data_IF_325926889020
#
_entry.id   IF_325926889020
#
_cell.length_a   1.000
_cell.length_b   1.000
_cell.length_c   1.000
_cell.angle_alpha   90.00
_cell.angle_beta   90.00
_cell.angle_gamma   90.00
#
_symmetry.space_group_name_H-M   'P 1'
#
loop_
_entity.id
_entity.type
_entity.pdbx_description
1 polymer ?
#
# COMPACT_ATOMS: atom_id res chain seq x y z
N UNK A 1 3.17 29.85 -1.67
CA UNK A 1 3.28 30.68 -2.93
C UNK A 1 3.38 29.31 -4.42
N UNK A 2 2.36 30.19 -5.30
CA UNK A 2 2.28 29.70 -6.38
C UNK A 2 3.46 28.58 -7.63
N UNK A 3 4.50 29.98 -6.90
CA UNK A 3 6.31 29.16 -7.54
C UNK A 3 6.55 27.69 -6.92
N UNK A 4 6.73 27.25 -5.44
CA UNK A 4 6.42 26.30 -5.24
C UNK A 4 5.99 25.09 -5.43
N UNK A 5 5.20 25.10 -6.59
CA UNK A 5 4.27 23.80 -7.37
C UNK A 5 4.93 23.42 -7.79
N UNK A 6 5.32 22.20 -7.77
CA UNK A 6 5.93 20.69 -8.66
C UNK A 6 5.85 21.09 -9.90
N UNK A 7 6.93 21.21 -11.13
CA UNK A 7 6.42 20.98 -12.59
C UNK A 7 7.45 19.56 -12.82
N UNK A 8 6.76 18.59 -14.00
CA UNK A 8 7.27 17.95 -14.51
C UNK A 8 7.21 18.34 -15.99
N UNK A 9 8.60 18.34 -16.70
CA UNK A 9 8.60 18.37 -17.85
C UNK A 9 9.22 16.87 -18.03
N UNK A 10 8.45 16.15 -19.07
CA UNK A 10 8.97 14.58 -19.18
C UNK A 10 9.63 14.75 -20.13
N UNK A 11 10.27 15.48 -21.27
CA UNK A 11 11.06 15.15 -22.50
C UNK A 11 12.26 16.62 -22.05
N UNK A 12 12.64 17.35 -20.81
CA UNK A 12 13.69 18.22 -20.76
C UNK A 12 14.84 18.39 -21.57
N UNK A 13 15.07 16.77 -21.40
CA UNK A 13 16.33 16.91 -21.69
C UNK A 13 16.69 15.58 -23.39
N UNK A 14 15.49 14.95 -23.72
CA UNK A 14 15.29 14.38 -24.67
C UNK A 14 14.23 14.37 -25.35
N UNK A 15 13.79 15.07 -26.40
CA UNK A 15 13.10 15.30 -27.53
C UNK A 15 12.68 14.08 -28.07
N UNK A 16 11.51 13.42 -28.38
CA UNK A 16 11.07 12.50 -29.61
C UNK A 16 10.00 12.75 -30.41
N UNK A 17 10.11 12.24 -31.58
CA UNK A 17 8.84 12.27 -32.56
C UNK A 17 7.90 11.22 -32.42
N UNK A 18 6.71 10.76 -32.15
CA UNK A 18 5.67 9.58 -32.06
C UNK A 18 4.78 9.73 -33.38
N UNK A 19 4.95 8.91 -33.85
CA UNK A 19 4.61 8.67 -35.14
C UNK A 19 2.79 7.88 -35.23
N UNK A 20 2.41 7.67 -36.19
CA UNK A 20 0.69 7.61 -36.25
C UNK A 20 -0.14 7.47 -35.07
N UNK A 21 0.25 7.10 -33.77
CA UNK A 21 -0.14 7.48 -32.51
C UNK A 21 0.51 8.20 -31.75
N UNK A 22 0.11 8.90 -30.40
CA UNK A 22 0.87 8.85 -29.43
C UNK A 22 0.02 8.51 -27.83
N UNK A 23 0.16 7.41 -27.20
CA UNK A 23 -0.32 6.84 -26.51
C UNK A 23 0.59 7.45 -24.97
N UNK A 24 -0.46 7.85 -23.96
CA UNK A 24 0.14 8.01 -22.35
C UNK A 24 -0.87 7.73 -21.70
N UNK A 25 -0.24 6.76 -20.67
CA UNK A 25 -0.52 6.25 -19.78
C UNK A 25 0.54 6.18 -18.08
N UNK A 26 -0.41 6.30 -17.56
CA UNK A 26 0.55 6.62 -15.84
C UNK A 26 -0.73 6.15 -14.74
N UNK A 27 -0.10 6.22 -13.64
CA UNK A 27 -0.89 6.36 -12.20
C UNK A 27 -1.38 7.20 -11.86
N UNK A 28 -2.11 7.49 -11.03
CA UNK A 28 -2.71 8.71 -11.17
C UNK A 28 -3.41 8.60 -9.37
N UNK A 29 -2.94 9.24 -8.47
CA UNK A 29 -3.54 9.50 -7.03
C UNK A 29 -3.89 10.86 -6.82
N UNK A 30 -4.87 11.08 -5.93
CA UNK A 30 -5.52 11.78 -5.61
C UNK A 30 -6.02 12.11 -3.98
N UNK A 31 -5.36 13.18 -2.99
CA UNK A 31 -5.96 12.90 -1.62
C UNK A 31 -7.55 13.21 -1.87
N UNK A 32 -8.50 12.86 -0.65
CA UNK A 32 -9.58 12.75 -0.76
C UNK A 32 -10.21 14.02 -0.44
N UNK A 33 -9.85 15.20 -0.35
CA UNK A 33 -10.07 16.66 -0.02
C UNK A 33 -10.60 17.19 -1.60
N UNK A 34 -11.93 17.71 -1.63
CA UNK A 34 -12.79 17.98 -2.69
C UNK A 34 -11.77 19.09 -3.15
N UNK A 35 -10.98 18.74 -4.40
CA UNK A 35 -10.43 19.77 -5.50
C UNK A 35 -10.70 19.69 -7.08
N UNK A 36 -10.17 20.59 -7.63
CA UNK A 36 -10.14 20.72 -9.21
C UNK A 36 -9.00 21.88 -9.73
N UNK A 37 -8.52 21.20 -11.10
CA UNK A 37 -7.26 21.85 -11.64
C UNK A 37 -7.12 20.68 -12.64
N UNK A 38 -5.68 21.41 -13.40
CA UNK A 38 -5.24 20.98 -14.33
C UNK A 38 -4.18 19.92 -14.24
N UNK A 39 -3.64 18.21 -14.65
CA UNK A 39 -2.94 17.36 -14.25
C UNK A 39 -1.78 17.22 -15.09
N UNK A 40 -2.19 17.46 -16.56
CA UNK A 40 -0.91 17.31 -17.99
C UNK A 40 -1.96 18.24 -18.68
N UNK A 41 -0.53 19.08 -19.20
CA UNK A 41 -0.81 19.97 -20.40
C UNK A 41 0.34 19.55 -21.29
N UNK A 42 -0.25 18.75 -22.70
CA UNK A 42 0.35 18.44 -23.91
C UNK A 42 0.23 19.29 -24.89
N UNK A 43 1.18 19.98 -25.19
CA UNK A 43 1.68 20.86 -26.61
C UNK A 43 2.10 19.79 -28.13
N UNK A 44 1.99 19.87 -28.91
CA UNK A 44 2.39 19.85 -30.05
C UNK A 44 3.08 21.85 -30.56
N UNK A 45 4.01 21.70 -30.37
CA UNK A 45 4.71 22.93 -31.08
C UNK A 45 4.57 23.17 -32.39
N UNK A 46 5.01 22.10 -33.39
CA UNK A 46 4.55 22.06 -35.29
C UNK A 46 3.22 22.94 -34.93
N UNK A 47 2.42 22.30 -34.70
CA UNK A 47 0.83 23.13 -35.11
C UNK A 47 0.58 23.60 -33.80
N UNK A 48 0.89 24.53 -33.02
CA UNK A 48 0.38 24.95 -31.65
C UNK A 48 -1.09 24.72 -30.82
N UNK A 49 -1.27 22.70 -31.35
CA UNK A 49 -2.38 21.77 -30.83
C UNK A 49 -2.02 22.33 -29.26
N UNK A 50 -2.74 21.95 -28.62
CA UNK A 50 -2.28 22.24 -27.13
C UNK A 50 -3.64 21.19 -25.97
N UNK A 51 -3.62 20.06 -25.71
CA UNK A 51 -4.37 19.61 -24.89
C UNK A 51 -4.05 19.49 -23.45
N UNK A 52 -4.85 19.80 -22.94
CA UNK A 52 -5.24 19.63 -21.22
C UNK A 52 -5.80 18.86 -20.94
N UNK A 53 -5.53 17.91 -19.62
CA UNK A 53 -6.32 17.03 -18.75
C UNK A 53 -6.54 17.34 -17.27
N UNK A 54 -8.04 17.96 -17.05
CA UNK A 54 -8.21 18.22 -15.46
C UNK A 54 -8.59 17.62 -14.82
N UNK A 55 -9.05 17.51 -13.77
CA UNK A 55 -9.62 16.70 -12.54
C UNK A 55 -10.65 17.39 -11.94
N UNK A 56 -11.53 17.32 -11.22
CA UNK A 56 -12.52 17.53 -10.25
C UNK A 56 -13.45 16.64 -9.65
N UNK A 57 -13.09 16.60 -8.06
CA UNK A 57 -13.60 15.91 -7.02
C UNK A 57 -14.48 16.89 -6.28
N UNK A 58 -14.90 18.00 -6.22
CA UNK A 58 -15.67 19.29 -5.84
C UNK A 58 -16.90 18.64 -6.08
N UNK A 59 -18.03 17.86 -6.68
CA UNK A 59 -19.23 17.14 -6.93
C UNK A 59 -19.37 15.73 -6.36
N UNK A 60 -20.48 15.52 -6.29
CA UNK A 60 -20.58 13.89 -6.04
C UNK A 60 -20.13 12.95 -6.96
N UNK A 61 -19.60 13.17 -8.31
CA UNK A 61 -19.03 12.47 -9.28
C UNK A 61 -17.12 13.13 -9.28
N UNK A 62 -16.68 12.42 -9.53
CA UNK A 62 -15.60 12.55 -9.91
C UNK A 62 -15.28 12.77 -11.40
N UNK A 63 -14.85 13.98 -11.80
CA UNK A 63 -14.63 14.16 -13.22
C UNK A 63 -13.26 14.08 -13.74
N UNK A 64 -12.66 13.75 -14.55
CA UNK A 64 -11.38 13.83 -15.83
C UNK A 64 -12.44 14.45 -17.44
N UNK A 65 -11.39 15.34 -17.16
CA UNK A 65 -11.81 15.98 -18.69
C UNK A 65 -10.80 16.25 -19.64
N UNK A 66 -10.50 15.89 -20.79
CA UNK A 66 -9.52 16.30 -21.30
C UNK A 66 -10.38 17.47 -22.44
N UNK A 67 -9.56 18.75 -22.60
CA UNK A 67 -9.93 19.73 -23.46
C UNK A 67 -8.77 20.16 -24.72
N UNK A 68 -9.01 20.40 -25.52
CA UNK A 68 -8.54 21.31 -26.71
C UNK A 68 -8.17 22.82 -25.99
N UNK A 69 -7.32 23.21 -26.07
CA UNK A 69 -6.72 24.68 -25.84
C UNK A 69 -7.87 25.59 -27.44
N UNK A 70 -8.81 26.69 -26.92
CA UNK A 70 -9.32 27.07 -27.67
C UNK A 70 -10.35 26.74 -28.29
N UNK A 71 -11.29 26.11 -28.09
CA UNK A 71 -12.35 24.50 -27.96
C UNK A 71 -12.87 24.45 -26.91
N UNK A 72 -13.92 24.03 -26.95
CA UNK A 72 -14.69 23.24 -25.87
C UNK A 72 -14.37 21.88 -25.70
N UNK A 73 -14.78 21.44 -24.75
CA UNK A 73 -14.77 20.14 -23.60
C UNK A 73 -14.55 19.13 -24.96
N UNK A 74 -13.25 18.05 -25.30
CA UNK A 74 -12.90 16.85 -26.03
C UNK A 74 -13.63 15.78 -25.71
N UNK A 75 -13.35 15.53 -24.08
CA UNK A 75 -13.66 14.22 -23.79
C UNK A 75 -14.02 14.54 -22.40
N UNK A 76 -14.80 13.90 -21.47
CA UNK A 76 -15.43 14.19 -20.11
C UNK A 76 -15.73 12.52 -19.92
N UNK A 77 -15.24 12.16 -18.49
CA UNK A 77 -15.30 11.01 -17.98
C UNK A 77 -15.62 11.10 -16.57
N UNK A 78 -17.08 10.75 -16.39
CA UNK A 78 -17.90 10.39 -15.05
C UNK A 78 -17.30 9.50 -14.03
N UNK A 79 -17.20 9.75 -13.00
CA UNK A 79 -16.37 8.21 -12.22
C UNK A 79 -17.41 8.21 -10.93
N UNK A 80 -17.31 7.19 -10.59
CA UNK A 80 -17.97 7.29 -9.16
C UNK A 80 -17.43 7.33 -7.91
N UNK A 81 -17.43 7.87 -7.39
CA UNK A 81 -16.55 8.52 -5.95
C UNK A 81 -16.18 7.59 -4.95
N UNK A 82 -17.28 6.47 -5.01
CA UNK A 82 -17.28 5.60 -4.11
C UNK A 82 -15.94 4.09 -4.26
N UNK A 83 -15.95 3.88 -6.53
CA UNK A 83 -15.05 3.29 -6.75
C UNK A 83 -13.85 4.24 -6.91
N UNK A 84 -13.52 5.56 -6.81
CA UNK A 84 -12.33 5.97 -6.63
C UNK A 84 -11.96 6.06 -5.32
N UNK A 85 -12.29 5.91 -4.16
CA UNK A 85 -11.99 5.90 -2.60
C UNK A 85 -11.54 4.65 -2.39
N UNK A 86 -12.09 2.80 -3.53
CA UNK A 86 -11.21 1.70 -3.17
C UNK A 86 -10.23 1.73 -3.75
N UNK A 87 -9.25 2.27 -4.52
CA UNK A 87 -8.16 2.41 -5.38
C UNK A 87 -7.19 3.64 -4.83
N UNK A 88 -6.29 3.71 -4.47
CA UNK A 88 -5.34 4.63 -4.32
C UNK A 88 -5.06 4.97 -5.47
N UNK A 89 -4.43 4.26 -6.59
CA UNK A 89 -3.99 4.55 -7.50
C UNK A 89 -5.27 4.17 -8.85
N UNK A 90 -5.55 5.24 -9.52
CA UNK A 90 -6.30 5.03 -11.14
C UNK A 90 -5.38 5.34 -12.21
N UNK A 91 -5.79 3.87 -12.71
CA UNK A 91 -5.28 3.77 -14.49
C UNK A 91 -5.87 4.97 -15.21
N UNK A 92 -4.96 5.51 -16.00
CA UNK A 92 -5.46 7.16 -16.63
C UNK A 92 -4.52 6.70 -17.76
N UNK A 93 -5.22 6.72 -19.45
CA UNK A 93 -4.63 6.82 -19.90
C UNK A 93 -5.35 7.71 -21.23
N UNK A 94 -4.54 8.53 -21.99
CA UNK A 94 -4.77 9.00 -23.52
C UNK A 94 -4.47 8.58 -24.37
N UNK A 95 -4.95 8.30 -25.34
CA UNK A 95 -4.81 7.74 -26.77
C UNK A 95 -4.83 8.85 -27.63
N UNK A 96 -4.32 9.20 -28.27
CA UNK A 96 -4.26 10.06 -30.03
C UNK A 96 -4.03 9.22 -31.10
N UNK A 97 -4.91 8.82 -31.91
CA UNK A 97 -4.89 8.19 -33.00
C UNK A 97 -4.81 9.20 -33.91
N UNK A 98 -3.46 9.26 -34.87
CA UNK A 98 -3.14 10.66 -35.33
C UNK A 98 -3.43 10.03 -37.23
N UNK A 99 -3.63 8.98 -36.98
CA UNK A 99 -4.33 8.67 -38.78
C UNK A 99 -5.68 8.51 -38.34
N UNK A 100 -6.31 7.93 -37.49
CA UNK A 100 -8.25 8.35 -37.65
C UNK A 100 -8.73 9.39 -37.39
N UNK A 101 -7.42 10.41 -36.80
CA UNK A 101 -8.03 11.68 -35.84
C UNK A 101 -8.93 11.80 -35.27
N UNK A 102 -9.01 10.69 -33.89
CA UNK A 102 -9.58 10.50 -32.18
C UNK A 102 -8.79 10.87 -31.26
N UNK A 103 -9.31 11.14 -30.36
CA UNK A 103 -8.78 10.99 -29.08
C UNK A 103 -9.52 10.02 -28.21
N UNK A 104 -9.23 8.67 -27.20
CA UNK A 104 -9.45 8.35 -26.40
C UNK A 104 -8.81 8.78 -24.86
N UNK A 105 -9.56 8.75 -23.82
CA UNK A 105 -9.63 8.92 -22.73
C UNK A 105 -10.29 8.11 -22.21
N UNK A 106 -9.31 6.78 -21.00
CA UNK A 106 -9.62 5.66 -20.22
C UNK A 106 -9.13 6.27 -18.99
N UNK A 107 -10.25 5.95 -17.83
CA UNK A 107 -9.79 6.34 -16.52
C UNK A 107 -10.15 4.57 -15.89
N UNK A 108 -9.46 3.57 -15.59
CA UNK A 108 -9.79 2.15 -14.94
C UNK A 108 -10.41 1.45 -16.09
N UNK A 109 -11.69 1.44 -16.01
CA UNK A 109 -12.85 0.62 -16.70
C UNK A 109 -13.24 1.65 -17.84
N UNK A 110 -13.76 2.68 -17.30
CA UNK A 110 -14.27 3.57 -18.23
C UNK A 110 -13.64 4.39 -19.23
N UNK A 111 -14.26 4.47 -20.26
CA UNK A 111 -13.37 5.15 -21.18
C UNK A 111 -14.91 6.01 -22.48
N UNK A 112 -14.32 6.92 -22.81
CA UNK A 112 -14.79 7.90 -23.86
C UNK A 112 -13.48 7.96 -25.22
N UNK A 113 -14.32 8.46 -26.78
CA UNK A 113 -14.06 8.72 -27.93
C UNK A 113 -14.15 10.25 -28.09
N UNK A 114 -13.44 11.02 -28.78
CA UNK A 114 -13.82 12.37 -29.62
C UNK A 114 -13.37 11.84 -30.66
N UNK A 115 -14.39 11.47 -31.74
CA UNK A 115 -13.85 11.04 -33.29
C UNK A 115 -13.76 12.94 -33.85
N UNK A 116 -13.50 12.46 -35.30
CA UNK A 116 -13.58 14.17 -36.22
C UNK A 116 -12.54 15.05 -35.92
N UNK A 117 -11.43 15.01 -34.96
CA UNK A 117 -10.84 15.79 -34.85
C UNK A 117 -9.50 16.21 -35.63
N UNK A 118 -9.17 17.36 -36.21
CA UNK A 118 -7.57 17.44 -37.09
C UNK A 118 -6.41 17.98 -36.34
N UNK A 119 -5.85 16.66 -36.76
CA UNK A 119 -4.12 16.67 -36.10
C UNK A 119 -3.42 17.16 -36.89
N UNK A 120 -3.65 17.63 -38.29
CA UNK A 120 -3.10 18.09 -39.43
C UNK A 120 -1.79 17.11 -39.88
N UNK A 121 -1.16 16.44 -38.68
CA UNK A 121 0.20 15.85 -39.54
C UNK A 121 0.07 14.42 -38.14
N UNK A 122 0.58 13.36 -38.81
CA UNK A 122 0.70 12.16 -38.44
C UNK A 122 1.73 11.67 -37.63
N UNK A 123 2.25 12.95 -37.06
CA UNK A 123 3.41 12.81 -36.41
C UNK A 123 4.23 14.00 -35.57
N UNK A 124 3.46 13.94 -33.78
CA UNK A 124 4.06 14.63 -32.78
C UNK A 124 5.53 15.17 -31.93
N UNK A 125 6.02 15.72 -32.02
CA UNK A 125 6.82 15.82 -30.71
C UNK A 125 6.41 16.69 -29.79
N UNK A 126 5.84 16.29 -28.62
CA UNK A 126 5.19 16.76 -28.01
C UNK A 126 6.15 17.35 -26.51
N UNK A 127 5.45 18.26 -26.09
CA UNK A 127 5.72 18.79 -24.75
C UNK A 127 5.50 18.86 -24.36
N UNK A 128 5.16 17.75 -22.86
CA UNK A 128 4.81 17.52 -21.83
C UNK A 128 5.00 17.98 -20.32
N UNK A 129 3.85 18.36 -19.79
CA UNK A 129 3.90 18.92 -17.97
C UNK A 129 2.86 18.20 -17.92
N UNK A 130 3.25 17.57 -16.28
CA UNK A 130 2.68 17.74 -15.15
C UNK A 130 2.83 18.43 -14.14
N UNK A 131 1.54 19.16 -13.88
CA UNK A 131 1.88 19.66 -12.49
C UNK A 131 1.14 21.24 -13.42
N UNK A 132 2.52 22.13 -12.38
CA UNK A 132 2.53 23.71 -12.98
C UNK A 132 3.30 23.26 -14.37
N UNK A 133 2.77 24.41 -15.18
CA UNK A 133 2.98 25.01 -16.90
C UNK A 133 2.77 26.75 -16.68
N UNK A 134 3.57 26.88 -17.48
CA UNK A 134 3.63 28.67 -18.39
C UNK A 134 2.53 28.80 -17.66
N UNK A 135 1.43 28.52 -17.76
CA UNK A 135 -0.10 29.42 -17.85
C UNK A 135 -1.06 28.79 -17.00
N UNK A 136 -0.96 27.42 -16.77
CA UNK A 136 -1.60 26.83 -15.63
C UNK A 136 -1.00 26.95 -14.03
N UNK A 137 -1.65 27.37 -13.16
CA UNK A 137 -1.12 27.97 -12.22
C UNK A 137 -2.80 27.33 -10.87
N UNK A 138 -4.02 26.99 -11.55
CA UNK A 138 -4.76 26.05 -10.64
C UNK A 138 -4.45 24.22 -11.04
N UNK A 139 -3.71 23.81 -10.16
CA UNK A 139 -3.51 22.54 -10.07
C UNK A 139 -3.96 21.90 -8.73
N UNK A 140 -4.71 20.98 -9.05
CA UNK A 140 -5.03 19.89 -7.74
C UNK A 140 -3.33 19.22 -7.21
N UNK A 141 -3.62 18.84 -5.80
CA UNK A 141 -3.04 18.02 -5.02
C UNK A 141 -2.41 16.33 -5.59
N UNK A 142 -1.63 15.80 -6.45
CA UNK A 142 -1.86 14.63 -6.71
C UNK A 142 -0.44 13.95 -6.85
N UNK A 143 -0.66 12.75 -7.20
CA UNK A 143 0.65 11.77 -7.45
C UNK A 143 0.69 10.97 -8.61
N UNK A 144 1.22 11.32 -9.52
CA UNK A 144 1.81 10.06 -10.90
C UNK A 144 3.03 8.74 -10.47
N UNK A 145 2.81 7.95 -10.89
CA UNK A 145 3.74 7.03 -11.32
C UNK A 145 3.49 5.79 -12.06
N UNK A 146 4.75 5.37 -12.32
CA UNK A 146 4.49 4.47 -14.02
C UNK A 146 4.19 5.23 -15.23
N UNK A 147 4.82 6.04 -15.76
CA UNK A 147 4.41 6.79 -16.99
C UNK A 147 5.03 6.12 -17.63
N UNK A 148 3.90 6.31 -19.06
CA UNK A 148 4.59 5.27 -20.65
C UNK A 148 3.91 6.28 -21.47
N UNK A 149 5.18 6.76 -21.87
CA UNK A 149 4.53 7.37 -23.42
C UNK A 149 5.22 6.52 -24.30
N UNK A 150 4.24 6.48 -25.60
CA UNK A 150 4.82 5.30 -26.90
C UNK A 150 3.99 5.52 -27.89
N UNK A 151 4.47 5.08 -29.46
CA UNK A 151 3.73 5.17 -30.55
C UNK A 151 3.79 3.18 -30.53
N UNK A 152 3.79 3.04 -32.09
CA UNK A 152 3.84 1.59 -32.40
C UNK A 152 5.30 1.08 -32.38
N UNK A 153 6.28 2.17 -32.30
CA UNK A 153 7.65 1.82 -32.42
C UNK A 153 8.91 1.78 -31.37
N UNK A 154 8.10 3.38 -30.50
CA UNK A 154 9.22 3.29 -29.71
C UNK A 154 8.38 3.53 -28.17
N UNK A 155 8.78 3.16 -26.96
CA UNK A 155 8.36 3.03 -25.61
C UNK A 155 9.39 3.77 -24.87
N UNK A 156 8.65 4.92 -23.97
CA UNK A 156 9.29 5.60 -22.94
C UNK A 156 8.89 5.14 -21.40
N UNK A 157 9.04 4.19 -20.73
CA UNK A 157 8.90 3.80 -19.52
C UNK A 157 9.48 4.58 -18.41
N UNK A 158 8.90 5.52 -17.58
CA UNK A 158 9.17 6.39 -16.50
C UNK A 158 8.55 5.58 -15.52
N UNK A 159 9.03 4.94 -14.61
CA UNK A 159 8.97 4.90 -13.15
C UNK A 159 8.59 5.54 -12.49
N UNK A 160 9.08 7.17 -11.93
CA UNK A 160 8.79 7.97 -11.26
C UNK A 160 9.47 7.36 -10.05
N UNK A 161 10.36 6.76 -9.62
CA UNK A 161 10.84 5.96 -8.23
C UNK A 161 11.82 6.37 -7.49
N UNK A 162 12.14 7.79 -8.35
CA UNK A 162 13.47 8.91 -8.14
C UNK A 162 13.38 8.79 -6.21
N UNK A 163 14.28 9.30 -5.35
CA UNK A 163 14.27 9.88 -4.20
C UNK A 163 14.52 10.65 -3.32
N UNK A 164 15.33 11.69 -4.51
CA UNK A 164 15.64 12.88 -4.21
C UNK A 164 16.52 13.17 -6.16
N UNK A 165 16.85 14.65 -6.06
CA UNK A 165 16.86 15.67 -6.77
C UNK A 165 16.00 15.63 -7.76
N UNK A 166 16.33 16.31 -8.78
CA UNK A 166 15.53 16.86 -10.60
C UNK A 166 15.53 16.58 -11.21
N UNK A 167 16.44 15.29 -11.30
CA UNK A 167 16.21 14.49 -12.78
C UNK A 167 15.39 13.30 -12.87
N UNK A 168 14.32 13.50 -13.93
CA UNK A 168 13.53 11.80 -13.94
C UNK A 168 14.22 10.88 -15.29
N UNK A 169 14.37 9.76 -15.02
CA UNK A 169 14.98 8.40 -15.57
C UNK A 169 14.46 7.48 -16.59
N UNK A 170 14.54 7.21 -17.49
CA UNK A 170 13.41 6.23 -17.98
C UNK A 170 13.89 4.60 -17.10
N UNK A 171 13.06 3.88 -17.58
CA UNK A 171 13.86 2.35 -17.34
C UNK A 171 14.43 1.48 -17.56
N UNK A 172 15.55 2.07 -18.61
CA UNK A 172 17.07 2.14 -19.03
C UNK A 172 17.93 3.11 -18.19
N UNK A 173 17.35 3.92 -17.60
CA UNK A 173 18.53 4.64 -16.74
C UNK A 173 19.04 5.55 -17.51
N UNK A 174 18.49 6.26 -18.36
CA UNK A 174 18.34 7.37 -19.44
C UNK A 174 17.57 8.54 -18.86
N UNK A 175 18.70 9.53 -18.37
CA UNK A 175 17.88 11.06 -17.83
C UNK A 175 17.46 11.78 -19.10
N UNK A 176 15.94 11.54 -19.01
CA UNK A 176 14.83 12.51 -19.59
C UNK A 176 14.25 13.68 -19.60
N UNK A 177 13.47 13.48 -18.05
CA UNK A 177 13.05 14.38 -17.58
C UNK A 177 13.45 15.11 -16.47
N UNK A 178 12.65 16.24 -16.37
CA UNK A 178 12.99 17.38 -15.14
C UNK A 178 11.99 17.85 -14.28
N UNK A 179 12.21 17.83 -13.00
CA UNK A 179 11.18 18.48 -12.12
C UNK A 179 11.19 19.54 -10.80
N UNK A 180 10.77 20.67 -11.60
CA UNK A 180 10.83 21.54 -10.44
C UNK A 180 10.48 21.43 -9.13
N UNK A 181 10.72 21.76 -8.12
CA UNK A 181 10.01 21.99 -6.70
C UNK A 181 9.74 20.15 -6.66
N UNK A 182 10.16 19.05 -6.61
CA UNK A 182 10.09 18.03 -6.33
C UNK A 182 9.72 17.44 -5.28
N UNK A 183 8.86 16.55 -5.33
CA UNK A 183 7.66 15.65 -3.97
C UNK A 183 8.30 14.59 -3.97
N UNK A 184 9.04 13.46 -3.66
CA UNK A 184 8.73 12.60 -4.00
C UNK A 184 8.57 11.41 -2.99
N UNK A 185 7.48 10.90 -3.20
CA UNK A 185 6.48 9.96 -2.26
C UNK A 185 7.08 8.29 -1.79
N UNK A 186 7.88 8.23 -2.26
CA UNK A 186 8.41 7.17 -1.57
C UNK A 186 9.22 7.25 -0.41
N UNK A 187 9.61 8.12 -0.24
CA UNK A 187 10.43 8.60 1.26
C UNK A 187 9.30 9.16 2.24
N UNK A 188 8.27 9.42 1.83
CA UNK A 188 7.12 10.31 2.45
C UNK A 188 5.42 9.08 2.23
N UNK A 189 5.10 9.44 3.97
CA UNK A 189 3.73 8.83 3.94
C UNK A 189 2.72 9.85 3.44
N UNK A 190 3.05 10.30 2.40
CA UNK A 190 2.29 11.36 1.94
C UNK A 190 0.82 11.37 1.55
N UNK A 191 0.65 10.33 1.19
CA UNK A 191 -0.75 10.15 0.87
C UNK A 191 -1.67 9.55 2.23
N UNK A 192 -0.67 9.53 3.38
CA UNK A 192 -1.78 9.07 4.25
C UNK A 192 -3.27 9.81 4.71
N UNK A 193 -4.25 8.72 4.53
CA UNK A 193 -5.67 9.32 4.48
C UNK A 193 -5.81 9.17 5.56
N UNK A 194 -6.61 10.62 6.76
CA UNK A 194 -7.41 10.04 8.03
C UNK A 194 -8.68 9.48 7.61
N UNK A 195 -8.84 8.75 8.22
CA UNK A 195 -10.19 7.75 7.69
C UNK A 195 -11.40 7.95 9.09
N UNK A 196 -10.57 7.35 10.10
CA UNK A 196 -11.48 7.28 11.61
C UNK A 196 -10.47 7.87 12.43
N UNK A 197 -10.78 8.21 13.89
CA UNK A 197 -10.16 8.16 14.93
C UNK A 197 -10.98 7.24 16.02
N UNK A 198 -10.82 6.57 17.01
CA UNK A 198 -11.29 5.81 18.09
C UNK A 198 -10.50 6.16 19.12
N UNK A 199 -11.60 6.06 20.20
CA UNK A 199 -10.96 6.86 21.27
C UNK A 199 -11.08 5.88 21.88
N UNK A 200 -10.10 5.14 23.40
CA UNK A 200 -10.67 4.45 24.72
C UNK A 200 -9.85 4.92 25.53
N UNK A 201 -10.08 4.81 26.59
CA UNK A 201 -8.94 4.72 28.40
C UNK A 201 -8.81 3.84 28.65
N UNK A 202 -8.91 2.45 27.58
CA UNK A 202 -8.35 0.94 27.97
C UNK A 202 -7.64 0.84 27.04
N UNK A 203 -6.51 0.00 27.47
CA UNK A 203 -6.17 -1.29 26.27
C UNK A 203 -7.39 -1.54 24.57
N UNK A 204 -6.97 -0.75 23.92
CA UNK A 204 -7.55 -1.95 22.85
C UNK A 204 -6.99 -2.52 22.07
N UNK A 205 -7.92 -3.18 20.85
CA UNK A 205 -7.09 -3.99 20.00
C UNK A 205 -7.76 -3.50 18.74
N UNK A 206 -7.22 -3.51 17.32
CA UNK A 206 -7.94 -2.71 16.05
C UNK A 206 -7.56 -3.69 14.93
N UNK A 207 -8.40 -4.54 14.05
CA UNK A 207 -7.94 -5.42 13.44
C UNK A 207 -8.88 -4.99 11.75
N UNK A 208 -7.93 -5.07 10.95
CA UNK A 208 -8.74 -4.63 9.53
C UNK A 208 -8.73 -6.43 9.24
N UNK A 209 -10.40 -6.36 8.37
CA UNK A 209 -10.92 -7.72 7.82
C UNK A 209 -11.09 -6.75 6.47
N UNK A 210 -10.27 -7.52 5.39
CA UNK A 210 -9.91 -7.31 4.11
C UNK A 210 -11.36 -7.69 3.13
N UNK A 211 -11.57 -8.59 3.66
CA UNK A 211 -12.82 -9.29 3.04
C UNK A 211 -13.97 -8.63 2.66
N UNK A 212 -14.48 -8.35 4.26
CA UNK A 212 -15.32 -7.36 4.54
C UNK A 212 -15.23 -5.88 4.47
N UNK A 213 -14.11 -5.62 4.06
CA UNK A 213 -13.53 -4.12 4.04
C UNK A 213 -14.35 -3.19 5.52
N UNK A 214 -13.84 -4.02 6.38
CA UNK A 214 -14.15 -3.13 7.91
C UNK A 214 -13.04 -3.49 8.76
N UNK A 215 -12.94 -2.30 9.84
CA UNK A 215 -11.76 -2.08 10.95
C UNK A 215 -12.52 -2.65 12.05
N UNK A 216 -12.06 -3.32 12.62
CA UNK A 216 -12.93 -3.98 14.08
C UNK A 216 -11.53 -2.90 15.08
N UNK A 217 -12.53 -2.42 15.75
CA UNK A 217 -12.15 -1.70 16.91
C UNK A 217 -12.54 -2.18 18.55
N UNK A 218 -11.80 -2.60 19.18
CA UNK A 218 -12.28 -3.54 21.16
C UNK A 218 -11.51 -3.24 21.95
N UNK A 219 -12.08 -3.30 22.84
CA UNK A 219 -11.40 -2.72 23.78
C UNK A 219 -12.80 -4.08 25.23
N UNK A 220 -12.37 -4.19 26.55
CA UNK A 220 -12.66 -4.64 27.11
C UNK A 220 -14.30 -4.91 27.55
N UNK A 221 -15.16 -4.07 26.87
CA UNK A 221 -16.32 -3.81 26.99
C UNK A 221 -17.16 -3.88 25.67
N UNK A 222 -16.22 -3.51 24.59
CA UNK A 222 -17.18 -3.01 23.48
C UNK A 222 -16.08 -3.23 22.30
N UNK A 223 -17.26 -3.54 21.21
CA UNK A 223 -16.31 -3.69 19.83
C UNK A 223 -16.97 -2.53 19.07
N UNK A 224 -16.38 -1.77 17.96
CA UNK A 224 -17.14 -1.26 17.19
C UNK A 224 -16.66 -1.74 15.79
N UNK A 225 -17.52 -1.54 14.31
CA UNK A 225 -17.12 -2.06 13.11
C UNK A 225 -16.75 -0.73 12.70
N UNK A 226 -15.88 -0.77 11.63
CA UNK A 226 -15.87 0.64 10.59
C UNK A 226 -16.35 0.22 9.31
N UNK A 227 -17.54 0.44 8.82
CA UNK A 227 -17.14 0.00 7.20
C UNK A 227 -16.28 0.89 6.27
N UNK A 228 -15.23 0.76 5.63
CA UNK A 228 -14.30 1.56 5.25
C UNK A 228 -14.60 2.27 3.58
N UNK A 229 -15.44 1.37 3.34
CA UNK A 229 -15.91 1.93 1.94
C UNK A 229 -17.29 2.75 1.74
N UNK A 230 -18.21 3.08 3.10
CA UNK A 230 -19.28 3.71 3.45
C UNK A 230 -19.29 4.62 4.20
N UNK A 231 -18.20 4.45 5.15
CA UNK A 231 -17.93 5.07 6.19
C UNK A 231 -18.89 5.02 7.95
N UNK A 232 -19.81 3.89 7.41
CA UNK A 232 -20.52 3.77 8.58
C UNK A 232 -20.12 2.83 9.65
N UNK A 233 -20.27 3.47 11.06
CA UNK A 233 -19.53 2.31 12.21
C UNK A 233 -21.01 2.53 13.04
N UNK A 234 -20.63 1.06 13.64
CA UNK A 234 -21.66 0.32 14.89
C UNK A 234 -20.98 -0.22 15.84
N UNK A 235 -21.51 0.53 16.80
CA UNK A 235 -20.89 -0.06 18.29
C UNK A 235 -22.16 -0.65 18.53
N UNK A 236 -21.27 -1.78 19.63
CA UNK A 236 -21.58 -2.97 20.33
C UNK A 236 -21.23 -2.88 21.53
N UNK A 237 -21.57 -2.96 23.20
CA UNK A 237 -21.37 -3.47 24.49
C UNK A 237 -21.29 -4.79 24.27
N UNK A 238 -20.66 -5.29 24.97
CA UNK A 238 -20.87 -6.88 24.97
C UNK A 238 -21.77 -7.45 25.77
N UNK A 239 -22.30 -8.62 25.75
CA UNK A 239 -23.52 -9.28 26.75
C UNK A 239 -22.66 -9.69 27.75
N UNK A 240 -21.38 -9.90 27.68
CA UNK A 240 -20.54 -10.50 28.79
C UNK A 240 -19.26 -10.19 28.56
N UNK A 241 -18.47 -9.64 30.44
CA UNK A 241 -17.30 -9.16 29.83
C UNK A 241 -16.17 -10.08 28.87
N UNK A 242 -15.32 -9.76 28.57
CA UNK A 242 -14.01 -10.68 27.60
C UNK A 242 -13.36 -11.81 28.92
N UNK A 243 -13.00 -12.63 28.86
CA UNK A 243 -12.55 -14.11 29.63
C UNK A 243 -11.16 -12.98 29.85
N UNK A 244 -10.50 -12.61 29.08
CA UNK A 244 -9.10 -11.89 28.95
C UNK A 244 -8.83 -11.05 28.82
N UNK A 245 -7.63 -10.16 29.19
CA UNK A 245 -7.09 -8.92 28.93
C UNK A 245 -6.67 -8.86 27.09
N UNK A 246 -7.23 -7.45 27.08
CA UNK A 246 -6.53 -7.34 25.83
C UNK A 246 -5.05 -7.15 25.75
N UNK A 247 -3.87 -7.09 24.68
CA UNK A 247 -2.90 -6.56 24.95
C UNK A 247 -2.62 -5.87 22.84
N UNK A 248 -1.85 -5.03 22.89
CA UNK A 248 -1.85 -4.56 21.54
C UNK A 248 -0.92 -5.36 20.96
N UNK A 249 -2.16 -5.56 19.94
CA UNK A 249 -0.89 -6.81 18.75
C UNK A 249 -0.71 -8.17 18.82
N UNK A 250 -2.15 -8.54 19.91
CA UNK A 250 -2.43 -10.09 19.92
C UNK A 250 -3.98 -10.25 19.65
N UNK A 251 -3.89 -9.73 18.66
CA UNK A 251 -5.61 -10.38 18.23
C UNK A 251 -5.42 -10.55 16.73
N UNK A 252 -6.24 -11.10 15.86
CA UNK A 252 -6.25 -11.54 14.46
C UNK A 252 -7.62 -11.71 14.21
N UNK A 253 -7.81 -11.92 12.83
CA UNK A 253 -9.30 -12.01 11.71
C UNK A 253 -9.08 -13.33 10.97
N UNK A 254 -10.09 -14.40 11.73
CA UNK A 254 -9.79 -15.29 10.44
C UNK A 254 -11.32 -14.87 9.17
N UNK A 255 -11.13 -14.90 8.52
CA UNK A 255 -12.11 -14.26 7.48
C UNK A 255 -12.85 -15.62 6.80
N UNK A 256 -12.33 -16.49 6.58
CA UNK A 256 -13.11 -17.89 5.89
C UNK A 256 -14.07 -17.88 7.09
N UNK A 257 -14.10 -18.03 8.89
CA UNK A 257 -15.06 -18.54 9.52
C UNK A 257 -15.65 -17.05 10.23
N UNK A 258 -15.24 -15.71 9.65
CA UNK A 258 -16.09 -14.31 10.09
C UNK A 258 -15.21 -14.36 11.89
N UNK A 259 -14.50 -14.76 12.59
CA UNK A 259 -14.30 -14.88 13.89
C UNK A 259 -12.89 -13.84 13.99
N UNK A 260 -12.84 -12.99 15.25
CA UNK A 260 -11.73 -12.13 15.94
C UNK A 260 -11.32 -13.08 17.22
N UNK A 261 -10.32 -13.29 16.97
CA UNK A 261 -9.54 -13.90 18.39
C UNK A 261 -8.70 -13.00 18.81
N UNK A 262 -8.38 -13.17 19.91
CA UNK A 262 -7.50 -12.55 20.95
C UNK A 262 -6.56 -13.96 21.79
N UNK A 263 -5.40 -13.24 21.93
CA UNK A 263 -4.45 -14.69 22.80
C UNK A 263 -3.49 -13.39 23.70
N UNK A 264 -2.96 -14.19 24.47
CA UNK A 264 -2.07 -13.57 25.76
C UNK A 264 -0.34 -14.34 25.31
N UNK A 265 0.26 -13.45 25.28
CA UNK A 265 1.46 -14.16 24.64
C UNK A 265 2.86 -13.15 26.16
N UNK A 266 2.05 -11.92 26.65
CA UNK A 266 3.02 -11.00 27.68
C UNK A 266 3.19 -11.31 28.77
N UNK A 267 2.32 -12.21 29.78
CA UNK A 267 2.14 -12.27 30.74
C UNK A 267 2.17 -14.08 31.55
N UNK A 268 3.05 -14.87 30.59
CA UNK A 268 3.14 -16.09 31.13
C UNK A 268 3.77 -16.20 32.34
N UNK A 269 3.10 -17.55 33.37
CA UNK A 269 2.28 -18.11 33.54
C UNK A 269 0.82 -17.02 33.87
N UNK A 270 0.22 -17.25 33.60
CA UNK A 270 -1.33 -17.17 33.91
C UNK A 270 -2.18 -17.35 34.25
N UNK A 271 -3.06 -16.87 35.80
CA UNK A 271 -4.26 -18.07 35.54
C UNK A 271 -5.49 -17.36 35.28
N UNK A 272 -6.05 -18.14 34.16
CA UNK A 272 -6.89 -17.49 33.45
C UNK A 272 -6.96 -17.98 31.76
N UNK A 273 -7.81 -17.75 30.44
CA UNK A 273 -7.90 -18.25 29.74
C UNK A 273 -6.84 -16.91 28.66
N UNK A 274 -5.90 -18.34 27.84
CA UNK A 274 -4.89 -17.48 27.38
C UNK A 274 -5.11 -17.31 25.69
N UNK A 275 -6.77 -17.89 25.29
CA UNK A 275 -7.41 -17.46 24.03
C UNK A 275 -8.83 -17.52 23.88
N UNK A 276 -9.22 -16.16 23.06
CA UNK A 276 -10.38 -16.44 23.17
C UNK A 276 -11.23 -15.90 21.64
N UNK A 277 -12.35 -16.36 21.47
CA UNK A 277 -12.72 -15.49 20.11
C UNK A 277 -14.29 -15.40 20.22
N UNK A 278 -14.08 -14.01 19.33
CA UNK A 278 -15.40 -13.12 19.23
C UNK A 278 -16.36 -13.44 18.65
N UNK A 279 -17.74 -13.94 19.42
CA UNK A 279 -18.72 -14.42 18.86
C UNK A 279 -20.19 -13.11 18.18
N UNK A 280 -20.22 -13.33 16.93
CA UNK A 280 -20.60 -11.74 16.60
C UNK A 280 -22.33 -11.62 16.46
N UNK A 281 -22.47 -13.52 16.78
CA UNK A 281 -23.96 -13.66 16.37
C UNK A 281 -24.91 -13.31 18.05
N UNK A 282 -24.05 -14.08 19.17
CA UNK A 282 -24.16 -14.06 20.48
C UNK A 282 -23.73 -12.67 21.10
N UNK A 283 -22.99 -11.86 20.45
CA UNK A 283 -22.67 -10.75 21.32
C UNK A 283 -21.37 -10.54 22.26
N UNK A 284 -20.41 -11.88 22.14
CA UNK A 284 -19.60 -12.05 23.26
C UNK A 284 -18.47 -12.78 23.31
N UNK A 285 -17.36 -12.46 23.60
CA UNK A 285 -16.30 -13.48 23.91
C UNK A 285 -16.29 -15.05 24.38
N UNK A 286 -15.97 -15.68 23.51
CA UNK A 286 -15.68 -16.78 24.27
C UNK A 286 -14.98 -17.48 24.26
N UNK A 287 -14.22 -18.34 25.34
CA UNK A 287 -12.89 -18.27 25.92
C UNK A 287 -12.41 -19.96 25.06
N UNK A 288 -11.21 -19.93 24.60
CA UNK A 288 -10.82 -20.83 23.66
C UNK A 288 -9.92 -22.16 24.75
N UNK A 289 -8.65 -21.54 25.06
CA UNK A 289 -7.68 -21.86 25.70
C UNK A 289 -6.99 -21.52 26.80
N UNK A 290 -6.56 -22.16 27.90
CA UNK A 290 -5.73 -22.07 28.69
C UNK A 290 -4.09 -22.02 28.24
N UNK A 291 -3.82 -22.71 27.36
CA UNK A 291 -2.57 -22.64 27.18
C UNK A 291 -1.77 -21.58 26.59
N UNK A 292 -0.54 -21.35 26.99
CA UNK A 292 0.29 -20.44 27.07
C UNK A 292 1.61 -20.71 26.73
N UNK A 293 2.35 -20.00 25.74
CA UNK A 293 3.78 -20.37 24.76
C UNK A 293 4.54 -19.55 26.86
N UNK A 294 5.82 -20.59 26.34
CA UNK A 294 6.96 -21.08 27.60
C UNK A 294 7.62 -19.53 27.54
N UNK A 295 7.33 -18.61 27.40
CA UNK A 295 8.49 -17.05 27.58
C UNK A 295 7.33 -16.16 26.88
N UNK A 296 7.85 -14.83 27.74
CA UNK A 296 7.04 -13.26 27.08
C UNK A 296 7.12 -13.58 25.31
N UNK A 297 6.51 -13.21 24.59
CA UNK A 297 6.91 -12.73 23.19
C UNK A 297 6.39 -11.38 22.91
N UNK A 298 6.92 -10.53 23.53
CA UNK A 298 6.48 -8.90 23.33
C UNK A 298 7.14 -8.91 21.69
N UNK A 299 6.34 -7.84 21.15
CA UNK A 299 6.37 -7.30 19.51
C UNK A 299 7.07 -8.26 18.40
N UNK A 300 6.03 -9.95 18.88
CA UNK A 300 6.27 -10.96 17.87
C UNK A 300 6.02 -10.36 16.34
N UNK A 301 6.13 -10.99 15.48
CA UNK A 301 5.25 -10.83 14.25
C UNK A 301 4.33 -12.02 14.29
N UNK A 302 3.23 -11.79 13.06
CA UNK A 302 2.68 -12.60 12.92
C UNK A 302 1.46 -12.87 11.44
N UNK A 303 1.08 -14.36 11.20
CA UNK A 303 0.83 -14.70 10.10
C UNK A 303 -0.42 -15.81 10.18
N UNK A 304 -1.65 -15.25 10.29
CA UNK A 304 -2.88 -16.20 9.94
C UNK A 304 -2.75 -17.37 8.59
N UNK A 305 -2.32 -18.44 8.66
CA UNK A 305 -2.45 -19.56 7.95
C UNK A 305 -4.13 -20.11 7.75
N UNK A 306 -5.13 -19.60 6.58
CA UNK A 306 -5.96 -20.36 6.72
C UNK A 306 -6.06 -21.07 6.19
N UNK A 307 -5.75 -21.76 5.60
CA UNK A 307 -5.25 -22.93 5.01
C UNK A 307 -5.66 -24.00 5.78
N UNK A 308 -4.70 -24.06 7.01
CA UNK A 308 -4.44 -25.15 8.09
C UNK A 308 -5.04 -24.81 9.18
N UNK A 309 -5.67 -23.95 9.97
CA UNK A 309 -6.21 -23.26 10.58
C UNK A 309 -5.26 -22.79 11.65
N UNK A 310 -3.90 -22.44 11.42
CA UNK A 310 -3.38 -22.11 12.16
C UNK A 310 -2.72 -20.03 12.54
N UNK A 311 -2.53 -19.94 13.42
CA UNK A 311 -1.71 -18.92 13.59
C UNK A 311 -0.31 -18.65 14.24
N UNK A 312 0.73 -18.07 13.17
CA UNK A 312 1.94 -18.36 13.12
C UNK A 312 2.38 -17.17 13.83
N UNK A 313 3.68 -17.03 14.96
CA UNK A 313 4.03 -15.64 15.75
C UNK A 313 5.70 -16.12 15.35
N UNK A 314 6.59 -15.39 14.25
CA UNK A 314 7.87 -15.11 14.89
C UNK A 314 8.28 -14.28 16.31
N UNK A 315 9.44 -14.65 16.56
CA UNK A 315 10.45 -13.51 17.45
C UNK A 315 9.54 -12.93 18.41
N UNK A 316 10.46 -11.95 18.86
CA UNK A 316 9.63 -11.12 20.09
C UNK A 316 10.29 -10.93 21.42
N UNK A 317 10.68 -10.56 22.19
CA UNK A 317 10.96 -10.44 23.34
C UNK A 317 10.41 -10.48 25.00
N UNK A 318 10.85 -11.18 26.04
CA UNK A 318 10.44 -11.02 27.09
C UNK A 318 11.48 -12.05 27.83
N UNK A 319 11.72 -11.91 29.32
CA UNK A 319 12.30 -12.67 30.17
C UNK A 319 13.83 -12.05 29.78
N UNK A 320 14.22 -11.33 29.69
CA UNK A 320 15.70 -10.39 29.09
C UNK A 320 16.10 -11.25 28.09
N UNK A 321 15.79 -11.86 27.43
CA UNK A 321 15.51 -12.45 25.69
C UNK A 321 14.61 -11.92 24.79
N UNK A 322 15.70 -11.47 23.49
CA UNK A 322 15.24 -11.80 22.06
C UNK A 322 14.67 -13.48 21.69
N UNK A 323 14.11 -13.65 21.05
CA UNK A 323 13.95 -15.02 20.38
C UNK A 323 13.89 -14.81 18.22
N UNK A 324 14.06 -16.04 18.32
CA UNK A 324 14.14 -16.73 17.08
C UNK A 324 13.36 -17.76 16.55
N UNK A 325 11.91 -17.89 17.35
CA UNK A 325 11.57 -19.14 17.23
C UNK A 325 10.20 -18.65 16.40
N UNK A 326 9.66 -19.60 15.80
CA UNK A 326 8.23 -19.48 15.41
C UNK A 326 7.31 -20.96 15.87
N UNK A 327 6.19 -20.14 16.67
CA UNK A 327 5.15 -21.01 17.51
C UNK A 327 3.94 -20.55 16.60
N UNK A 328 3.36 -21.58 16.03
CA UNK A 328 1.96 -21.68 15.62
C UNK A 328 0.99 -22.10 16.63
N UNK A 329 -0.37 -21.18 16.67
CA UNK A 329 -1.16 -21.95 17.69
C UNK A 329 -2.24 -22.28 16.40
N UNK A 330 -2.88 -23.62 17.06
CA UNK A 330 -4.12 -24.23 16.42
C UNK A 330 -5.42 -23.34 16.63
N UNK A 331 -6.42 -22.72 15.77
CA UNK A 331 -7.23 -22.41 16.04
C UNK A 331 -8.16 -22.55 16.74
N UNK A 332 -8.62 -23.98 16.26
CA UNK A 332 -9.87 -24.61 16.43
C UNK A 332 -9.85 -24.99 18.43
N UNK A 333 -8.60 -25.29 18.56
CA UNK A 333 -7.96 -25.93 20.27
C UNK A 333 -7.39 -25.03 21.09
N UNK A 334 -6.90 -23.91 20.31
CA UNK A 334 -6.18 -22.95 21.13
C UNK A 334 -5.06 -23.09 21.51
N UNK A 335 -4.20 -24.00 20.84
CA UNK A 335 -2.70 -25.09 21.80
C UNK A 335 -1.85 -24.41 20.43
N UNK A 336 -0.87 -23.94 21.34
CA UNK A 336 0.79 -23.32 20.74
C UNK A 336 1.60 -24.93 20.97
N UNK A 337 2.14 -24.82 19.68
CA UNK A 337 3.26 -25.55 19.11
C UNK A 337 4.99 -24.82 18.49
N UNK A 338 5.86 -25.37 18.91
CA UNK A 338 7.22 -25.05 18.10
C UNK A 338 7.20 -25.54 16.84
N UNK A 339 7.31 -24.52 15.80
CA UNK A 339 7.74 -25.03 14.27
C UNK A 339 9.10 -24.81 14.36
N UNK A 340 9.76 -26.38 14.08
CA UNK A 340 11.24 -26.40 14.32
C UNK A 340 11.98 -26.39 12.58
N UNK A 341 11.94 -25.43 12.37
CA UNK A 341 13.08 -25.25 11.10
C UNK A 341 14.18 -25.55 10.68
N UNK A 342 14.56 -25.65 9.36
CA UNK A 342 15.60 -25.91 8.94
C UNK A 342 16.64 -25.27 7.88
N UNK A 343 17.60 -25.31 7.79
CA UNK A 343 18.61 -23.96 6.94
C UNK A 343 19.25 -23.02 7.70
N UNK A 344 19.19 -21.95 7.22
CA UNK A 344 19.80 -21.03 7.75
C UNK A 344 19.66 -20.17 8.65
N UNK A 345 20.19 -20.04 9.82
CA UNK A 345 20.39 -19.39 11.04
C UNK A 345 19.28 -18.32 10.59
N UNK A 346 18.80 -17.60 11.63
CA UNK A 346 18.42 -16.40 12.49
C UNK A 346 18.42 -15.98 13.31
N UNK A 347 19.02 -14.54 13.69
CA UNK A 347 19.50 -14.18 15.10
C UNK A 347 18.13 -14.16 15.47
N UNK A 348 18.24 -14.41 17.07
CA UNK A 348 16.71 -13.48 17.76
C UNK A 348 16.97 -12.12 17.75
N UNK A 349 15.51 -11.83 17.46
CA UNK A 349 15.25 -10.52 17.21
C UNK A 349 13.56 -10.33 17.54
N UNK A 350 13.03 -8.97 17.49
CA UNK A 350 11.81 -8.58 17.68
C UNK A 350 11.76 -7.44 16.68
N UNK A 351 10.53 -6.68 16.86
CA UNK A 351 9.53 -5.76 15.36
C UNK A 351 10.11 -5.90 13.85
N UNK A 352 10.43 -6.97 13.35
CA UNK A 352 10.20 -7.71 12.58
C UNK A 352 9.28 -7.83 11.27
N UNK A 353 8.83 -7.38 10.15
CA UNK A 353 8.09 -7.06 9.11
C UNK A 353 8.01 -8.93 8.75
N UNK A 354 6.97 -9.47 8.87
CA UNK A 354 6.59 -10.73 7.63
C UNK A 354 5.28 -10.37 6.83
N UNK A 355 5.53 -11.11 5.60
CA UNK A 355 4.55 -11.23 4.52
C UNK A 355 4.42 -12.60 4.16
N UNK A 356 3.31 -13.05 3.67
CA UNK A 356 2.38 -14.33 2.92
C UNK A 356 3.04 -13.82 1.23
N UNK A 357 3.45 -15.53 0.43
CA UNK A 357 3.45 -15.17 -0.60
C UNK A 357 2.67 -16.73 -1.00
N UNK A 358 1.23 -16.47 -1.30
CA UNK A 358 0.29 -17.69 -1.51
C UNK A 358 1.26 -18.81 -2.35
N UNK A 359 1.44 -17.94 -3.75
CA UNK A 359 2.05 -18.98 -4.77
C UNK A 359 3.20 -20.21 -4.61
N UNK A 360 4.13 -19.71 -3.61
CA UNK A 360 5.48 -20.45 -3.07
C UNK A 360 4.75 -21.10 -1.63
N UNK A 361 3.50 -20.85 -1.55
CA UNK A 361 3.53 -21.31 0.37
C UNK A 361 4.60 -20.74 1.62
N UNK A 362 4.93 -19.57 1.74
CA UNK A 362 6.06 -19.18 1.63
C UNK A 362 5.91 -17.52 2.64
N UNK A 363 6.62 -17.32 3.60
CA UNK A 363 6.59 -16.20 4.89
C UNK A 363 8.25 -15.67 4.49
N UNK A 364 7.90 -14.41 4.21
CA UNK A 364 9.45 -13.36 4.48
C UNK A 364 9.10 -12.86 5.52
N UNK A 365 10.10 -12.68 6.18
CA UNK A 365 10.91 -12.18 7.00
C UNK A 365 11.72 -10.93 6.97
N UNK A 366 11.58 -9.68 7.26
CA UNK A 366 12.23 -8.58 7.19
C UNK A 366 12.45 -7.69 8.50
N UNK A 367 14.06 -7.61 8.26
CA UNK A 367 14.40 -6.36 9.41
C UNK A 367 14.33 -6.87 10.84
N UNK A 368 13.89 -5.98 11.70
CA UNK A 368 13.83 -6.03 13.18
C UNK A 368 15.00 -5.81 14.01
N UNK A 369 15.06 -5.81 15.37
CA UNK A 369 15.93 -5.33 16.13
C UNK A 369 16.13 -6.56 17.28
N UNK A 370 17.57 -7.06 17.30
CA UNK A 370 17.95 -8.67 18.36
C UNK A 370 19.71 -7.82 18.36
N UNK A 371 20.06 -9.28 18.33
CA UNK A 371 21.67 -9.83 18.55
C UNK A 371 21.36 -11.21 18.39
N UNK A 372 23.07 -11.46 18.26
CA UNK A 372 23.18 -12.83 17.79
C UNK A 372 22.73 -14.10 18.99
N UNK A 373 23.15 -13.28 20.11
CA UNK A 373 23.36 -14.24 21.42
C UNK A 373 21.58 -14.36 21.83
N UNK A 374 20.79 -12.90 21.60
CA UNK A 374 19.31 -13.32 22.27
C UNK A 374 19.47 -12.78 23.71
N UNK A 375 21.01 -11.93 24.12
CA UNK A 375 20.38 -11.47 25.74
C UNK A 375 19.95 -10.02 24.95
N UNK A 376 19.17 -9.72 26.12
CA UNK A 376 18.79 -8.06 26.08
C UNK A 376 20.36 -7.05 27.02
N UNK A 377 20.77 -7.98 27.60
CA UNK A 377 21.93 -7.60 28.38
C UNK A 377 23.27 -6.74 27.45
N UNK A 378 23.08 -7.07 26.22
CA UNK A 378 24.00 -7.24 24.96
C UNK A 378 23.63 -5.78 24.04
N UNK A 379 24.63 -5.30 23.83
CA UNK A 379 23.97 -4.29 22.50
C UNK A 379 22.86 -5.03 21.50
N UNK A 380 22.19 -4.12 21.26
CA UNK A 380 20.99 -4.68 19.75
C UNK A 380 21.32 -3.59 18.58
N UNK A 381 21.30 -4.27 17.81
CA UNK A 381 21.58 -3.81 15.61
C UNK A 381 20.39 -3.96 15.36
N UNK A 382 20.53 -3.18 14.87
CA UNK A 382 18.98 -3.51 13.28
C UNK A 382 19.71 -4.33 12.57
N UNK A 383 18.42 -4.94 11.52
CA UNK A 383 18.87 -6.04 10.63
C UNK A 383 18.55 -5.70 9.46
N UNK A 384 19.08 -5.88 7.97
CA UNK A 384 18.76 -5.29 7.13
C UNK A 384 18.44 -6.72 5.93
N UNK A 385 18.48 -7.61 6.43
CA UNK A 385 18.71 -8.81 6.16
C UNK A 385 16.23 -9.54 5.74
N UNK A 386 16.59 -10.23 4.54
CA UNK A 386 15.53 -10.91 3.89
C UNK A 386 15.36 -12.44 4.59
N UNK A 387 14.43 -13.02 5.10
CA UNK A 387 14.45 -14.11 4.93
C UNK A 387 13.24 -14.86 4.59
N UNK A 388 13.49 -16.25 3.87
CA UNK A 388 12.07 -16.70 2.92
C UNK A 388 11.73 -18.23 3.92
N UNK A 389 10.72 -18.69 4.75
CA UNK A 389 10.63 -19.56 5.20
C UNK A 389 9.12 -20.36 4.28
N UNK A 390 9.80 -21.37 3.71
CA UNK A 390 8.56 -22.57 3.02
C UNK A 390 7.79 -23.46 4.20
N UNK A 391 6.82 -23.02 4.32
CA UNK A 391 5.78 -23.53 5.03
C UNK A 391 5.40 -24.99 4.82
N UNK A 392 5.88 -25.64 3.48
CA UNK A 392 5.35 -26.81 2.90
C UNK A 392 6.72 -28.12 3.93
N UNK A 393 8.06 -27.57 3.86
CA UNK A 393 9.57 -28.25 4.07
C UNK A 393 9.91 -27.47 6.07
N UNK A 394 9.11 -26.63 6.34
CA UNK A 394 9.82 -25.50 7.22
C UNK A 394 11.15 -25.77 6.68
N UNK A 395 12.05 -25.41 5.66
CA UNK A 395 12.93 -24.57 5.28
C UNK A 395 13.25 -23.19 5.29
N UNK A 396 14.25 -22.49 5.85
CA UNK A 396 15.05 -21.12 5.81
C UNK A 396 15.67 -20.82 5.40
N UNK A 397 15.32 -19.99 4.28
CA UNK A 397 16.75 -19.44 3.32
C UNK A 397 16.75 -18.64 3.71
N UNK A 398 17.84 -17.66 3.70
CA UNK A 398 18.73 -16.07 3.82
C UNK A 398 18.50 -15.73 2.18
N UNK A 399 17.82 -14.92 1.70
CA UNK A 399 17.24 -14.14 0.89
C UNK A 399 19.03 -13.28 -0.05
N UNK A 400 18.91 -12.28 0.86
CA UNK A 400 19.54 -11.05 0.85
C UNK A 400 20.06 -10.58 2.29
N UNK A 401 21.05 -9.71 2.14
CA UNK A 401 21.55 -8.78 3.37
C UNK A 401 21.84 -7.71 2.87
N UNK A 402 21.83 -6.49 3.21
CA UNK A 402 21.91 -5.30 2.90
C UNK A 402 22.94 -4.98 3.92
N UNK A 403 24.23 -4.70 3.52
CA UNK A 403 25.06 -4.21 4.61
C UNK A 403 24.96 -2.58 4.51
N UNK A 404 24.64 -2.13 5.64
CA UNK A 404 24.12 -0.61 5.89
C UNK A 404 24.95 -0.41 6.39
N UNK A 405 25.89 1.02 6.29
CA UNK A 405 27.08 1.81 7.14
C UNK A 405 26.24 3.37 7.72
N UNK A 406 24.97 3.65 7.35
CA UNK A 406 24.05 4.64 7.83
C UNK A 406 22.76 4.02 8.23
N UNK A 407 21.97 3.88 9.24
CA UNK A 407 20.67 4.03 9.92
C UNK A 407 19.76 4.64 9.25
N UNK A 408 19.72 5.19 7.79
CA UNK A 408 18.43 6.04 6.98
C UNK A 408 17.24 5.84 7.26
N UNK A 409 17.30 4.19 7.65
CA UNK A 409 15.65 3.76 7.96
C UNK A 409 16.15 2.89 9.03
N UNK A 410 14.66 2.68 9.75
CA UNK A 410 14.38 2.16 10.72
C UNK A 410 13.61 0.66 10.41
N UNK A 411 14.37 -0.64 10.44
CA UNK A 411 13.42 -1.49 10.14
C UNK A 411 11.49 -1.51 10.34
N UNK A 412 10.51 -1.74 10.28
CA UNK A 412 9.05 -1.58 11.12
C UNK A 412 8.24 -2.44 10.76
N UNK A 413 7.63 -3.00 11.93
CA UNK A 413 6.68 -4.08 11.20
C UNK A 413 5.37 -3.52 9.91
N UNK A 414 4.86 -4.86 9.64
CA UNK A 414 3.86 -4.74 8.80
C UNK A 414 4.61 -4.52 7.32
N UNK A 415 4.96 -5.78 6.86
CA UNK A 415 5.38 -5.99 4.90
C UNK A 415 3.84 -6.57 4.41
N UNK A 416 3.43 -5.73 3.75
CA UNK A 416 2.55 -6.28 3.28
C UNK A 416 2.75 -7.28 1.38
N UNK A 417 2.61 -8.45 1.01
CA UNK A 417 3.31 -8.94 -0.01
C UNK A 417 1.93 -7.95 -0.77
N UNK A 418 2.41 -7.58 -2.24
CA UNK A 418 1.85 -7.12 -2.91
C UNK A 418 1.90 -8.37 -4.61
N UNK A 419 1.26 -9.12 -4.67
CA UNK A 419 1.23 -10.01 -5.65
C UNK A 419 0.99 -9.24 -6.80
N UNK A 420 0.42 -8.07 -7.39
CA UNK A 420 -0.09 -7.35 -8.51
C UNK A 420 1.18 -6.57 -8.73
N UNK A 421 1.96 -6.13 -7.98
CA UNK A 421 3.58 -5.05 -8.45
C UNK A 421 4.73 -6.23 -8.44
N UNK A 422 4.36 -7.82 -8.27
CA UNK A 422 5.76 -8.88 -8.19
C UNK A 422 5.41 -10.22 -9.04
N UNK A 423 4.33 -10.00 -9.70
CA UNK A 423 3.85 -11.54 -10.38
C UNK A 423 3.81 -10.89 -11.50
N UNK A 424 4.89 -10.54 -12.25
CA UNK A 424 5.34 -10.07 -13.43
C UNK A 424 7.27 -10.67 -13.81
#
# INVERSE_FOLDING_TARGET
SIENRTSYNVFAYKSHTFKDRLDIAFDYAAPETSMRGNVLRIKNEKQNLIYTLSFNSEEQDVIFKLNEEGKQNVVTLHLNKEELNRRRWQQVQILFNLVKNDVTLKVNKERSTCPDLNFAEQSWKPVMYFGRSEYIIDIPSFGIRNLSVKDDKTTFLFPLNENKGNEVHDSEGSRIGEVVCPVWMINDAYFWRHKVAFESNEVAGAMFNVHNQEIYYFNDKQITTYNTTNGTSNTKEYAAPCPMKFRLGTSFVDTGQERLYAYEVYDPPFSGYASAWYDWHNNQWTPLSYDVLPTQLHHHSAFYDETNHRYIIFGGFGNHRFSNRFYAMDVVTGKWSEIKYTGDHIDPRYFTSMGYEPSSNSLYIFGGMGNESGDQAIERRYYYDLYKLDLNTNHLKKMWEIKWNQANMVPVRNMIYDALQYGK
#
